data_IF_394392202605
#
_entry.id   IF_394392202605
#
_cell.length_a   1.000
_cell.length_b   1.000
_cell.length_c   1.000
_cell.angle_alpha   90.00
_cell.angle_beta   90.00
_cell.angle_gamma   90.00
#
_symmetry.space_group_name_H-M   'P 1'
#
loop_
_entity.id
_entity.type
_entity.pdbx_description
1 polymer ?
#
# COMPACT_ATOMS: atom_id res chain seq x y z
N UNK A 1 -2.07 4.88 -30.00
CA UNK A 1 -1.16 5.67 -28.83
C UNK A 1 -0.66 6.83 -29.17
N UNK A 2 -0.40 7.86 -28.48
CA UNK A 2 0.14 9.11 -28.64
C UNK A 2 1.75 9.48 -28.58
N UNK A 3 1.93 10.62 -28.46
CA UNK A 3 3.62 10.44 -28.77
C UNK A 3 3.30 11.17 -27.33
N UNK A 4 4.68 11.05 -26.59
CA UNK A 4 4.58 11.13 -25.12
C UNK A 4 5.46 12.20 -25.00
N UNK A 5 6.17 12.93 -26.35
CA UNK A 5 6.62 14.05 -25.93
C UNK A 5 6.06 15.17 -26.80
N UNK A 6 4.83 15.64 -27.55
CA UNK A 6 4.53 16.24 -28.96
C UNK A 6 2.82 16.13 -28.81
N UNK A 7 2.60 14.80 -27.90
CA UNK A 7 1.16 14.71 -28.14
C UNK A 7 0.27 14.51 -29.47
N UNK A 8 1.18 14.33 -30.41
CA UNK A 8 0.77 13.85 -31.55
C UNK A 8 0.03 12.11 -31.85
N UNK A 9 -1.11 11.89 -33.11
CA UNK A 9 -1.21 10.77 -33.40
C UNK A 9 -0.68 10.02 -34.02
N UNK A 10 0.18 10.89 -35.08
CA UNK A 10 1.32 10.18 -35.73
C UNK A 10 2.15 9.21 -35.67
N UNK A 11 1.67 7.88 -34.93
CA UNK A 11 2.85 7.55 -34.11
C UNK A 11 2.69 6.15 -35.19
N UNK A 12 3.92 5.84 -35.60
CA UNK A 12 4.05 4.14 -36.41
C UNK A 12 4.82 2.91 -35.09
N UNK A 13 4.19 1.83 -35.14
CA UNK A 13 5.07 0.99 -34.51
C UNK A 13 6.13 0.16 -35.22
N UNK A 14 7.27 0.19 -34.70
CA UNK A 14 8.39 -0.52 -35.26
C UNK A 14 8.80 -2.07 -34.75
N UNK A 15 9.03 -2.82 -36.24
CA UNK A 15 9.38 -4.17 -36.44
C UNK A 15 9.97 -4.69 -35.22
N UNK A 16 10.90 -4.18 -34.60
CA UNK A 16 11.81 -4.49 -33.39
C UNK A 16 11.45 -4.22 -32.49
N UNK A 17 11.32 -5.32 -31.68
CA UNK A 17 11.19 -5.11 -30.01
C UNK A 17 12.36 -4.77 -28.96
N UNK A 18 12.11 -3.81 -27.67
CA UNK A 18 13.30 -4.44 -27.21
C UNK A 18 13.74 -5.64 -26.84
N UNK A 19 14.77 -5.23 -25.44
CA UNK A 19 15.11 -6.69 -25.16
C UNK A 19 14.48 -7.72 -24.45
N UNK A 20 13.44 -6.82 -23.82
CA UNK A 20 12.04 -7.52 -22.77
C UNK A 20 10.92 -7.63 -23.71
N UNK A 21 11.39 -7.63 -24.74
CA UNK A 21 9.98 -7.94 -25.90
C UNK A 21 8.71 -7.08 -25.92
N UNK A 22 8.81 -5.95 -25.84
CA UNK A 22 8.48 -4.45 -25.58
C UNK A 22 8.24 -3.81 -27.08
N UNK A 23 7.04 -3.45 -27.59
CA UNK A 23 7.01 -2.67 -28.88
C UNK A 23 7.52 -1.36 -28.76
N UNK A 24 8.16 -1.05 -30.09
CA UNK A 24 8.53 0.42 -30.35
C UNK A 24 7.83 1.28 -31.09
N UNK A 25 8.14 2.22 -30.40
CA UNK A 25 6.93 3.10 -31.34
C UNK A 25 8.00 4.59 -31.66
N UNK A 26 7.63 4.78 -33.04
CA UNK A 26 8.69 6.28 -33.39
C UNK A 26 7.31 7.73 -33.90
N UNK A 27 7.60 8.74 -32.96
CA UNK A 27 6.49 9.31 -33.76
C UNK A 27 7.26 10.38 -35.17
N UNK A 28 5.95 10.41 -35.78
CA UNK A 28 6.27 10.89 -37.62
C UNK A 28 6.76 12.70 -37.43
N UNK A 29 6.22 13.45 -36.22
CA UNK A 29 6.14 14.24 -36.24
C UNK A 29 7.83 14.95 -35.67
N UNK A 30 8.11 15.11 -34.84
CA UNK A 30 8.77 14.87 -33.59
C UNK A 30 10.26 13.84 -33.95
N UNK A 31 9.80 13.03 -34.41
CA UNK A 31 11.03 11.87 -34.45
C UNK A 31 11.18 11.09 -33.52
N UNK A 32 11.21 11.10 -31.80
CA UNK A 32 10.98 10.58 -30.32
C UNK A 32 10.88 9.49 -30.77
N UNK A 33 11.46 8.70 -30.40
CA UNK A 33 11.16 6.86 -30.41
C UNK A 33 10.86 6.52 -28.83
N UNK A 34 10.11 5.88 -28.49
CA UNK A 34 9.60 4.93 -26.89
C UNK A 34 8.87 3.73 -27.39
N UNK A 35 8.84 3.46 -26.33
CA UNK A 35 8.26 1.85 -25.96
C UNK A 35 7.04 1.96 -25.14
N UNK A 36 6.09 0.65 -25.21
CA UNK A 36 5.22 0.57 -24.02
C UNK A 36 5.28 1.25 -22.40
N UNK A 37 6.88 1.25 -22.28
CA UNK A 37 6.88 1.14 -20.51
C UNK A 37 7.42 2.50 -20.53
N UNK A 38 7.77 3.95 -21.58
CA UNK A 38 8.34 4.81 -21.55
C UNK A 38 7.29 6.08 -20.45
N UNK A 39 6.37 5.59 -20.76
CA UNK A 39 5.50 6.42 -19.60
C UNK A 39 5.53 5.64 -18.16
N UNK A 40 5.96 5.04 -17.93
CA UNK A 40 5.59 4.04 -16.51
C UNK A 40 6.46 4.36 -15.71
N UNK A 41 6.14 4.17 -14.78
CA UNK A 41 7.32 3.88 -13.16
C UNK A 41 8.24 3.36 -13.33
N UNK A 42 8.26 1.90 -14.23
CA UNK A 42 9.31 0.43 -14.38
C UNK A 42 10.09 1.14 -15.90
N UNK A 43 9.76 2.44 -16.45
CA UNK A 43 10.91 2.91 -17.50
C UNK A 43 12.51 2.92 -17.30
N UNK A 44 13.03 2.20 -18.15
CA UNK A 44 14.22 2.06 -18.20
C UNK A 44 14.74 1.33 -16.72
N UNK A 45 14.27 0.26 -15.96
CA UNK A 45 14.10 -0.89 -15.50
C UNK A 45 14.62 -1.72 -16.71
N UNK A 46 15.74 -2.78 -16.11
CA UNK A 46 16.96 -3.89 -16.52
C UNK A 46 15.76 -4.77 -16.64
N UNK A 47 14.74 -4.99 -15.95
CA UNK A 47 13.68 -6.69 -15.91
C UNK A 47 12.55 -6.42 -16.71
N UNK A 48 12.09 -7.51 -16.93
CA UNK A 48 10.51 -7.22 -17.78
C UNK A 48 9.85 -6.73 -16.44
N UNK A 49 8.52 -6.22 -16.66
CA UNK A 49 7.47 -5.14 -15.81
C UNK A 49 6.47 -6.75 -14.68
N UNK A 50 6.42 -7.98 -15.18
CA UNK A 50 5.88 -8.84 -14.54
C UNK A 50 6.31 -9.59 -13.84
N UNK A 51 8.31 -9.79 -13.93
CA UNK A 51 9.00 -10.02 -13.34
C UNK A 51 9.14 -9.20 -11.75
N UNK A 52 8.79 -7.88 -12.86
CA UNK A 52 9.47 -7.02 -11.22
C UNK A 52 8.15 -6.75 -9.93
N UNK A 53 6.86 -7.21 -10.71
CA UNK A 53 5.93 -6.86 -10.64
C UNK A 53 5.54 -8.09 -9.77
N UNK A 54 6.03 -9.12 -10.16
CA UNK A 54 5.85 -10.57 -9.40
C UNK A 54 6.89 -9.90 -7.66
N UNK A 55 8.20 -10.26 -7.96
CA UNK A 55 8.97 -9.82 -6.99
C UNK A 55 8.46 -8.89 -5.71
N UNK A 56 7.81 -7.77 -6.24
CA UNK A 56 7.53 -6.36 -5.05
C UNK A 56 5.63 -7.93 -4.50
N UNK A 57 5.26 -8.40 -4.96
CA UNK A 57 3.97 -9.01 -5.00
C UNK A 57 4.31 -9.76 -3.77
N UNK A 58 5.06 -10.55 -4.21
CA UNK A 58 5.87 -11.51 -2.45
C UNK A 58 6.23 -11.23 -1.53
N UNK A 59 7.44 -10.13 -1.96
CA UNK A 59 8.04 -8.88 -0.72
C UNK A 59 6.18 -8.26 0.41
N UNK A 60 5.41 -8.12 -0.44
CA UNK A 60 4.27 -7.82 0.13
C UNK A 60 3.67 -9.00 0.95
N UNK A 61 3.16 -9.69 0.51
CA UNK A 61 2.39 -11.12 0.79
C UNK A 61 2.95 -11.78 1.44
N UNK A 62 4.30 -12.23 1.17
CA UNK A 62 4.93 -12.96 2.41
C UNK A 62 6.27 -12.53 3.01
N UNK A 63 6.57 -13.36 3.85
CA UNK A 63 7.28 -12.99 4.98
C UNK A 63 8.74 -13.43 4.34
N UNK A 64 9.30 -12.47 3.66
CA UNK A 64 10.24 -12.86 3.04
C UNK A 64 11.00 -11.58 2.80
N UNK A 65 12.43 -11.32 3.36
CA UNK A 65 13.23 -10.76 2.84
C UNK A 65 13.48 -9.97 1.57
N UNK A 66 14.62 -8.62 1.46
CA UNK A 66 14.64 -8.53 0.53
C UNK A 66 16.12 -9.53 -0.38
N UNK A 67 16.91 -9.56 0.59
CA UNK A 67 18.07 -10.89 -0.34
C UNK A 67 17.07 -12.13 -0.34
N UNK A 68 16.23 -12.79 0.58
CA UNK A 68 15.38 -14.13 0.19
C UNK A 68 15.25 -14.08 -1.42
N UNK A 69 14.16 -12.67 -1.55
CA UNK A 69 13.64 -12.59 -2.67
C UNK A 69 15.11 -12.80 -3.68
N UNK A 70 15.90 -11.88 -3.88
CA UNK A 70 16.86 -11.76 -4.93
C UNK A 70 17.95 -13.48 -4.60
N UNK A 71 18.03 -14.01 -3.86
CA UNK A 71 17.92 -14.95 -4.10
C UNK A 71 17.60 -15.91 -4.94
N UNK A 72 15.87 -16.16 -4.28
CA UNK A 72 15.00 -17.26 -4.83
C UNK A 72 14.71 -17.01 -6.13
N UNK A 73 15.14 -15.85 -6.75
CA UNK A 73 15.00 -15.67 -8.28
C UNK A 73 16.37 -15.52 -8.79
N UNK A 74 17.72 -15.46 -8.09
CA UNK A 74 19.02 -15.95 -8.75
C UNK A 74 18.77 -17.80 -9.02
N UNK A 75 18.47 -18.27 -8.15
CA UNK A 75 18.44 -19.81 -8.23
C UNK A 75 17.48 -20.23 -9.61
N UNK A 76 16.74 -19.12 -10.36
CA UNK A 76 15.84 -19.57 -11.50
C UNK A 76 16.75 -18.51 -12.36
N UNK A 77 17.60 -18.06 -12.48
CA UNK A 77 18.70 -17.69 -13.38
C UNK A 77 18.61 -16.05 -13.70
N UNK A 78 17.74 -15.73 -12.96
CA UNK A 78 17.57 -14.10 -12.60
C UNK A 78 17.98 -13.26 -11.78
N UNK A 79 19.29 -12.86 -12.33
CA UNK A 79 19.96 -12.28 -11.29
C UNK A 79 19.59 -10.95 -11.05
N UNK A 80 19.19 -10.35 -9.46
CA UNK A 80 19.66 -8.78 -9.04
C UNK A 80 19.58 -8.65 -7.94
N UNK A 81 19.96 -7.52 -7.41
CA UNK A 81 21.02 -6.95 -5.95
C UNK A 81 19.16 -6.82 -5.14
N UNK A 82 19.42 -7.10 -3.98
CA UNK A 82 18.52 -7.02 -2.97
C UNK A 82 18.08 -5.13 -3.05
N UNK A 83 18.68 -4.24 -3.52
CA UNK A 83 18.94 -2.78 -3.58
C UNK A 83 18.05 -2.89 -5.04
N UNK A 84 17.94 -3.33 -5.58
CA UNK A 84 16.61 -3.96 -7.03
C UNK A 84 15.67 -3.62 -6.29
N UNK A 85 15.09 -4.44 -5.85
CA UNK A 85 13.85 -5.59 -4.93
C UNK A 85 13.36 -3.99 -4.27
N UNK A 86 14.68 -2.92 -3.41
CA UNK A 86 13.59 -2.27 -2.53
C UNK A 86 13.41 -0.81 -3.15
N UNK A 87 14.28 -0.67 -4.52
CA UNK A 87 13.84 0.32 -4.93
C UNK A 87 12.27 -0.19 -5.98
N UNK A 88 12.49 -0.86 -6.25
CA UNK A 88 11.09 -1.66 -7.03
C UNK A 88 9.67 -1.58 -6.32
N UNK A 89 9.83 -1.88 -5.06
CA UNK A 89 8.76 -1.60 -4.03
C UNK A 89 8.35 -0.22 -3.67
N UNK A 90 9.52 0.72 -3.79
CA UNK A 90 9.51 1.73 -3.40
C UNK A 90 8.43 2.58 -5.16
N UNK A 91 8.93 2.50 -6.17
CA UNK A 91 8.03 2.80 -7.17
C UNK A 91 6.87 2.39 -7.34
N UNK A 92 6.52 0.66 -7.04
CA UNK A 92 5.11 -0.41 -7.17
C UNK A 92 3.92 -0.03 -5.79
N UNK A 93 4.75 0.11 -5.32
CA UNK A 93 3.66 0.27 -3.76
C UNK A 93 2.64 1.60 -3.75
N UNK A 94 3.26 2.43 -3.94
CA UNK A 94 2.48 3.60 -3.54
C UNK A 94 1.34 3.23 -4.92
N UNK A 95 1.51 3.11 -6.35
CA UNK A 95 0.27 2.77 -7.40
C UNK A 95 -0.11 1.03 -6.86
N UNK A 96 0.01 0.43 -5.99
CA UNK A 96 -1.02 -0.70 -5.49
C UNK A 96 -1.88 -0.50 -4.62
N UNK A 97 -0.77 0.67 -4.00
CA UNK A 97 -1.44 0.96 -2.88
C UNK A 97 -3.21 1.93 -3.17
N UNK A 98 -2.69 2.79 -3.91
CA UNK A 98 -3.97 3.59 -4.47
C UNK A 98 -5.10 2.85 -5.42
N UNK A 99 -4.32 2.14 -5.93
CA UNK A 99 -5.35 0.90 -7.09
C UNK A 99 -6.36 0.08 -5.99
N UNK A 100 -5.88 -0.21 -4.82
CA UNK A 100 -6.32 -1.31 -3.74
C UNK A 100 -7.44 -0.12 -2.91
N UNK A 101 -6.88 0.99 -2.65
CA UNK A 101 -8.19 1.97 -2.10
C UNK A 101 -9.05 2.58 -3.53
N UNK A 102 -9.19 2.75 -4.57
CA UNK A 102 -10.21 3.30 -5.66
C UNK A 102 -11.03 1.84 -5.44
N UNK A 103 -10.59 0.25 -5.51
CA UNK A 103 -11.41 -0.77 -5.00
C UNK A 103 -12.13 -1.04 -4.26
N UNK A 104 -11.56 -0.30 -3.02
CA UNK A 104 -12.18 0.10 -1.50
C UNK A 104 -13.34 0.76 -1.43
N UNK A 105 -13.51 1.84 -2.31
CA UNK A 105 -14.40 3.23 -2.46
C UNK A 105 -15.88 2.01 -3.55
N UNK A 106 -15.52 1.51 -4.13
CA UNK A 106 -16.63 0.53 -4.95
C UNK A 106 -16.83 -0.72 -3.89
N UNK A 107 -16.44 -0.52 -3.18
CA UNK A 107 -16.90 -2.23 -2.07
C UNK A 107 -17.69 -1.20 -0.98
N UNK A 108 -19.02 -2.31 -1.05
CA UNK A 108 -19.87 -1.79 -0.07
C UNK A 108 -19.81 -2.62 1.21
N UNK A 109 -18.75 -1.33 2.52
CA UNK A 109 -18.54 -1.93 3.89
C UNK A 109 -19.49 -2.12 4.63
N UNK A 110 -19.92 -2.68 5.46
CA UNK A 110 -20.59 -3.29 6.50
C UNK A 110 -20.70 -1.77 7.28
N UNK A 111 -21.84 -1.29 7.99
CA UNK A 111 -21.72 -0.31 8.60
C UNK A 111 -21.46 -0.41 10.07
N UNK A 112 -20.87 -1.52 10.40
CA UNK A 112 -20.05 -1.53 11.59
C UNK A 112 -18.68 -1.53 11.74
N UNK A 113 -17.78 -0.65 11.85
CA UNK A 113 -15.72 -0.71 12.13
C UNK A 113 -15.63 -1.07 13.48
N UNK A 114 -14.70 -2.13 13.37
CA UNK A 114 -13.68 -2.47 14.42
C UNK A 114 -12.51 -1.82 14.57
N UNK A 115 -11.88 -0.91 15.24
CA UNK A 115 -10.80 0.23 15.05
C UNK A 115 -9.99 -0.50 16.48
N UNK A 116 -8.36 -0.63 16.07
CA UNK A 116 -7.14 -0.75 16.96
C UNK A 116 -6.10 -0.31 16.73
N UNK A 117 -5.15 0.07 17.55
CA UNK A 117 -3.65 0.16 17.06
C UNK A 117 -2.71 -0.74 17.84
N UNK A 118 -1.65 -0.99 16.92
CA UNK A 118 -0.52 -1.61 17.59
C UNK A 118 0.54 -0.45 17.14
N UNK A 119 1.77 -1.12 18.10
CA UNK A 119 2.70 -0.52 17.74
C UNK A 119 4.02 -1.36 16.75
N UNK A 120 4.77 -0.71 16.51
CA UNK A 120 5.66 -0.49 15.21
C UNK A 120 7.09 0.41 15.69
N UNK A 121 8.10 -0.61 15.69
CA UNK A 121 9.39 0.30 16.26
C UNK A 121 9.96 0.55 14.89
N UNK A 122 10.22 1.69 14.13
CA UNK A 122 10.98 2.64 13.20
C UNK A 122 12.40 3.89 13.74
N UNK A 123 13.57 3.05 12.99
CA UNK A 123 14.78 3.94 13.84
C UNK A 123 14.82 3.99 15.52
N UNK A 124 14.35 2.66 16.15
CA UNK A 124 14.45 2.53 17.40
C UNK A 124 13.53 3.25 18.22
N UNK A 125 12.77 4.54 17.48
CA UNK A 125 11.67 5.09 18.24
C UNK A 125 9.92 4.35 17.61
N UNK A 126 9.07 4.12 18.72
CA UNK A 126 8.04 3.70 18.74
C UNK A 126 6.82 4.64 18.13
N UNK A 127 6.00 3.99 17.10
CA UNK A 127 5.01 4.83 15.92
C UNK A 127 3.88 3.64 16.09
N UNK A 128 2.85 4.51 15.92
CA UNK A 128 1.15 3.60 16.13
C UNK A 128 0.71 3.16 14.77
N UNK A 129 0.23 1.98 14.31
CA UNK A 129 -0.55 1.35 13.46
C UNK A 129 -2.24 1.58 13.68
N UNK A 130 -2.44 2.60 13.38
CA UNK A 130 -4.08 2.34 13.35
C UNK A 130 -4.46 1.73 12.58
N UNK A 131 -5.50 0.68 12.89
CA UNK A 131 -6.38 -0.06 11.83
C UNK A 131 -7.93 -0.12 12.12
N UNK A 132 -8.38 -0.35 10.73
CA UNK A 132 -10.00 -0.44 11.14
C UNK A 132 -10.16 -1.41 9.92
N UNK A 133 -11.52 -2.37 10.45
CA UNK A 133 -11.69 -3.30 9.45
C UNK A 133 -13.49 -3.08 9.67
N UNK A 134 -14.30 -3.65 8.71
CA UNK A 134 -15.49 -4.02 8.74
C UNK A 134 -16.16 -4.91 9.75
N UNK A 135 -17.47 -5.26 10.18
CA UNK A 135 -17.66 -6.27 10.47
C UNK A 135 -17.62 -7.93 10.02
N UNK A 136 -17.12 -7.83 8.45
CA UNK A 136 -16.92 -9.00 7.85
C UNK A 136 -15.17 -9.70 7.80
N UNK A 137 -14.75 -8.17 8.39
CA UNK A 137 -13.06 -8.36 8.35
C UNK A 137 -12.34 -7.59 7.05
N UNK A 138 -13.32 -7.10 6.29
CA UNK A 138 -12.67 -6.65 5.50
C UNK A 138 -11.98 -4.75 6.02
N UNK A 139 -10.91 -4.70 5.24
CA UNK A 139 -10.33 -3.28 5.38
C UNK A 139 -10.68 -2.31 5.51
N UNK A 140 -11.16 -1.49 6.03
CA UNK A 140 -11.49 0.31 6.10
C UNK A 140 -10.12 1.04 5.53
N UNK A 141 -9.52 1.29 7.05
CA UNK A 141 -8.14 1.76 6.33
C UNK A 141 -7.59 1.51 7.12
N UNK A 142 -5.65 2.04 6.98
CA UNK A 142 -4.48 1.83 7.65
C UNK A 142 -3.73 2.96 7.87
N UNK A 143 -3.09 3.61 8.67
CA UNK A 143 -2.23 4.44 8.71
C UNK A 143 -1.23 4.34 9.87
N UNK A 144 -0.24 4.53 9.55
CA UNK A 144 1.11 4.96 10.71
C UNK A 144 1.20 6.56 11.03
N UNK A 145 1.26 6.58 12.63
CA UNK A 145 1.62 7.58 13.21
C UNK A 145 2.79 8.13 14.12
N UNK A 146 3.34 8.73 14.45
CA UNK A 146 3.99 8.89 14.81
C UNK A 146 4.05 8.93 16.60
N UNK A 147 2.68 9.54 16.46
CA UNK A 147 1.68 9.88 18.07
C UNK A 147 0.83 9.19 18.30
N UNK A 148 0.10 8.89 19.00
CA UNK A 148 -0.88 8.42 19.86
C UNK A 148 -2.00 9.45 20.42
N UNK A 149 -1.72 10.47 19.79
CA UNK A 149 -3.21 11.01 20.28
C UNK A 149 -4.31 11.48 19.82
N UNK A 150 -4.93 12.82 19.85
CA UNK A 150 -6.37 12.84 19.50
C UNK A 150 -6.11 13.68 18.20
N UNK A 151 -4.93 13.65 17.74
CA UNK A 151 -4.74 14.88 16.30
C UNK A 151 -4.42 13.36 15.45
N UNK A 152 -3.70 12.43 15.64
CA UNK A 152 -3.72 11.27 14.80
C UNK A 152 -4.77 10.44 14.82
N UNK A 153 -5.51 10.04 15.75
CA UNK A 153 -6.85 9.29 15.92
C UNK A 153 -8.25 10.39 15.42
N UNK A 154 -8.38 11.56 15.32
CA UNK A 154 -8.72 12.48 14.11
C UNK A 154 -8.71 12.39 12.79
N UNK A 155 -7.10 12.53 12.61
CA UNK A 155 -7.10 11.78 11.20
C UNK A 155 -6.61 10.70 10.54
N UNK A 156 -6.75 9.51 11.16
CA UNK A 156 -7.09 8.44 10.75
C UNK A 156 -8.49 7.92 10.26
N UNK A 157 -9.61 8.79 11.22
CA UNK A 157 -10.94 8.86 11.25
C UNK A 157 -11.60 9.68 9.87
N UNK A 158 -10.53 10.95 9.64
CA UNK A 158 -11.13 11.46 8.27
C UNK A 158 -10.44 10.49 7.12
N UNK A 159 -9.10 10.33 7.50
CA UNK A 159 -8.73 9.11 6.30
C UNK A 159 -9.97 8.02 6.12
N UNK A 160 -10.31 7.25 6.75
CA UNK A 160 -11.18 6.25 6.91
C UNK A 160 -12.37 6.19 5.90
N UNK A 161 -12.79 7.62 6.60
CA UNK A 161 -14.07 8.19 5.77
C UNK A 161 -13.62 8.33 4.33
N UNK A 162 -12.66 9.48 3.58
CA UNK A 162 -12.49 9.73 2.94
C UNK A 162 -11.96 8.27 1.71
N UNK A 163 -11.47 7.66 2.28
CA UNK A 163 -11.38 6.38 1.40
C UNK A 163 -12.13 5.40 1.28
N UNK A 164 -13.16 5.17 1.90
CA UNK A 164 -14.55 4.62 1.58
C UNK A 164 -15.80 5.16 1.16
N UNK A 165 -15.92 6.52 1.39
CA UNK A 165 -16.88 7.61 1.11
C UNK A 165 -17.92 7.18 2.15
N UNK A 166 -17.73 6.61 3.09
CA UNK A 166 -18.78 5.95 3.38
C UNK A 166 -18.78 6.50 5.24
N UNK A 167 -19.73 7.22 5.79
CA UNK A 167 -19.36 7.44 7.30
C UNK A 167 -20.58 5.62 8.42
N UNK A 168 -19.68 5.19 9.19
CA UNK A 168 -20.85 3.93 9.59
C UNK A 168 -21.03 4.06 10.81
N UNK A 169 -22.08 3.08 11.18
CA UNK A 169 -23.14 3.47 12.05
C UNK A 169 -22.86 3.21 13.67
N UNK A 170 -21.79 2.24 13.42
CA UNK A 170 -20.97 2.09 14.85
C UNK A 170 -19.21 1.85 14.88
N UNK A 171 -19.10 2.47 15.86
CA UNK A 171 -17.25 2.52 15.77
C UNK A 171 -17.24 1.46 16.94
N UNK A 172 -16.57 0.31 17.53
CA UNK A 172 -15.81 -0.65 18.40
C UNK A 172 -14.17 -0.33 18.58
N UNK A 173 -14.12 0.05 19.86
CA UNK A 173 -12.56 0.02 20.29
C UNK A 173 -11.94 -0.42 21.45
N UNK A 174 -10.54 -0.91 21.87
CA UNK A 174 -10.42 -0.96 23.16
C UNK A 174 -10.58 0.32 24.27
N UNK A 175 -11.29 1.18 23.67
CA UNK A 175 -11.60 2.59 25.02
C UNK A 175 -10.52 3.22 25.15
N UNK A 176 -9.39 3.48 24.14
CA UNK A 176 -8.71 4.87 24.32
C UNK A 176 -9.20 5.95 24.14
N UNK A 177 -9.21 6.85 25.62
CA UNK A 177 -9.83 8.51 25.18
C UNK A 177 -9.97 9.06 24.32
N UNK A 178 -8.70 9.11 23.49
CA UNK A 178 -8.86 9.91 22.06
C UNK A 178 -10.36 9.53 21.22
N UNK A 179 -10.66 8.69 21.57
CA UNK A 179 -11.39 7.78 20.31
C UNK A 179 -12.78 8.45 20.50
N UNK A 180 -13.74 8.99 21.38
CA UNK A 180 -14.80 8.99 21.94
C UNK A 180 -15.14 10.55 20.85
N UNK A 181 -13.85 11.97 20.85
CA UNK A 181 -13.82 13.10 20.64
C UNK A 181 -13.25 12.77 19.52
N UNK A 182 -12.45 11.86 18.82
CA UNK A 182 -12.02 11.34 17.19
C UNK A 182 -13.27 11.00 16.54
N UNK A 183 -13.91 10.48 16.82
CA UNK A 183 -15.13 9.75 16.53
C UNK A 183 -15.83 10.79 16.28
N UNK A 184 -16.45 11.51 16.62
CA UNK A 184 -17.19 12.48 17.43
C UNK A 184 -17.24 13.85 15.85
N UNK A 185 -15.79 14.11 16.13
CA UNK A 185 -15.73 15.14 14.98
C UNK A 185 -15.25 14.61 13.87
N UNK A 186 -14.88 13.72 13.31
CA UNK A 186 -14.43 13.26 12.29
C UNK A 186 -15.48 12.55 11.33
N UNK A 187 -16.30 11.99 11.93
CA UNK A 187 -17.12 10.99 11.54
C UNK A 187 -18.73 11.54 11.74
N UNK A 188 -19.34 12.28 12.72
CA UNK A 188 -20.29 13.10 13.14
C UNK A 188 -20.82 12.59 14.65
N UNK A 189 -21.76 13.29 15.24
CA UNK A 189 -21.99 12.90 16.37
C UNK A 189 -23.22 11.68 16.16
N UNK A 190 -23.91 11.32 15.23
CA UNK A 190 -24.97 10.19 14.60
C UNK A 190 -24.12 8.68 15.18
N UNK A 191 -22.47 8.81 15.02
CA UNK A 191 -22.01 7.31 15.14
C UNK A 191 -21.97 6.95 16.60
N UNK A 192 -22.64 6.01 16.91
CA UNK A 192 -22.45 4.98 17.96
C UNK A 192 -21.00 4.57 18.39
N UNK A 193 -20.35 5.22 19.12
CA UNK A 193 -19.11 4.38 19.86
C UNK A 193 -19.07 3.38 20.95
N UNK A 194 -19.13 2.56 20.73
CA UNK A 194 -18.89 1.25 21.79
C UNK A 194 -17.62 0.54 22.31
N UNK A 195 -17.15 0.60 23.38
CA UNK A 195 -16.12 -0.02 23.88
C UNK A 195 -16.55 -1.28 24.34
N UNK A 196 -14.86 -2.40 23.83
CA UNK A 196 -15.45 -3.83 23.93
C UNK A 196 -14.05 -4.39 23.48
N UNK A 197 -13.30 -4.73 24.49
CA UNK A 197 -11.98 -5.53 24.72
C UNK A 197 -11.95 -6.82 24.11
N UNK A 198 -12.95 -7.50 24.12
CA UNK A 198 -13.49 -8.87 23.53
C UNK A 198 -13.34 -9.10 22.02
N UNK A 199 -13.96 -8.26 21.47
CA UNK A 199 -14.57 -8.02 19.91
C UNK A 199 -13.34 -8.06 19.00
N UNK A 200 -12.06 -7.47 19.57
CA UNK A 200 -10.75 -7.13 18.70
C UNK A 200 -9.79 -7.86 17.94
N UNK A 201 -10.29 -9.54 18.49
CA UNK A 201 -9.83 -10.83 17.96
C UNK A 201 -9.23 -10.82 16.82
N UNK A 202 -10.00 -10.60 15.60
CA UNK A 202 -9.64 -10.37 14.42
C UNK A 202 -8.64 -9.53 13.82
N UNK A 203 -8.87 -8.03 14.26
CA UNK A 203 -7.51 -7.58 14.16
C UNK A 203 -6.58 -7.92 14.78
N UNK A 204 -6.22 -8.34 16.04
CA UNK A 204 -5.40 -9.20 16.63
C UNK A 204 -4.64 -9.61 15.92
N UNK A 205 -5.25 -10.76 15.14
CA UNK A 205 -5.04 -11.77 14.00
C UNK A 205 -4.24 -11.05 12.88
N UNK A 206 -4.87 -10.22 12.68
CA UNK A 206 -4.16 -8.74 11.81
C UNK A 206 -2.98 -8.24 12.22
N UNK A 207 -3.12 -7.82 13.16
CA UNK A 207 -1.70 -7.25 13.52
C UNK A 207 -0.59 -8.47 14.01
N UNK A 208 -1.01 -9.31 14.21
CA UNK A 208 0.20 -10.98 14.47
C UNK A 208 0.79 -10.93 13.11
N UNK A 209 -0.32 -10.93 11.99
CA UNK A 209 -0.03 -11.03 10.62
C UNK A 209 1.31 -9.86 10.20
N UNK A 210 0.99 -8.80 10.00
CA UNK A 210 1.81 -7.83 10.00
C UNK A 210 3.22 -7.51 10.78
N UNK A 211 3.19 -7.30 12.02
CA UNK A 211 3.91 -7.64 13.02
C UNK A 211 5.21 -9.18 12.76
N UNK A 212 4.43 -10.49 12.06
CA UNK A 212 5.26 -11.73 11.88
C UNK A 212 6.10 -10.90 10.41
N UNK A 213 5.45 -10.36 10.04
CA UNK A 213 6.47 -9.43 8.37
C UNK A 213 7.52 -8.57 8.74
N UNK A 214 7.41 -7.93 9.60
CA UNK A 214 8.13 -6.33 10.40
C UNK A 214 9.18 -7.37 10.82
N UNK A 215 8.98 -8.40 11.60
CA UNK A 215 10.49 -9.06 12.29
C UNK A 215 11.13 -9.67 11.43
N UNK A 216 10.78 -10.34 10.15
CA UNK A 216 12.13 -10.75 9.08
C UNK A 216 12.90 -9.76 8.13
N UNK A 217 12.06 -8.41 8.45
CA UNK A 217 12.85 -6.72 7.72
C UNK A 217 13.68 -6.57 8.91
N UNK A 218 13.89 -7.08 9.86
CA UNK A 218 14.56 -6.40 11.09
C UNK A 218 13.93 -5.26 11.80
N UNK A 219 13.16 -4.55 11.31
CA UNK A 219 12.81 -3.23 11.54
C UNK A 219 12.56 -2.39 9.77
N UNK A 220 12.58 -0.95 9.97
CA UNK A 220 12.64 0.25 9.43
C UNK A 220 13.64 0.98 9.49
N UNK A 221 14.70 1.50 8.55
CA UNK A 221 15.02 2.71 8.42
C UNK A 221 14.60 4.23 8.31
N UNK A 222 13.52 4.42 7.90
CA UNK A 222 12.68 5.37 8.14
C UNK A 222 11.13 5.36 8.21
N UNK A 223 10.54 6.50 8.25
CA UNK A 223 9.03 6.53 8.73
C UNK A 223 8.27 6.79 7.11
N UNK A 224 9.30 7.16 6.14
CA UNK A 224 8.57 7.08 5.16
C UNK A 224 8.18 5.47 4.28
N UNK A 225 9.06 4.50 4.43
CA UNK A 225 9.23 3.17 4.21
C UNK A 225 8.71 2.46 5.01
N UNK A 226 8.53 2.97 6.21
CA UNK A 226 7.45 1.84 7.53
C UNK A 226 6.05 2.35 6.78
N UNK A 227 6.15 3.51 6.29
CA UNK A 227 4.39 4.18 6.14
C UNK A 227 3.80 3.35 5.22
N UNK A 228 5.01 3.68 3.93
CA UNK A 228 4.49 2.54 2.58
C UNK A 228 4.45 1.24 2.62
N UNK A 229 5.14 0.64 3.74
CA UNK A 229 5.11 -0.81 3.49
C UNK A 229 3.38 -0.85 4.53
N UNK A 230 3.16 -0.40 5.22
CA UNK A 230 2.11 -0.85 6.07
C UNK A 230 1.04 -0.63 5.32
N UNK A 231 0.54 0.51 4.47
CA UNK A 231 -0.11 0.61 3.44
C UNK A 231 -0.27 -0.48 2.50
N UNK A 232 0.49 -1.03 1.68
CA UNK A 232 0.67 -2.07 1.64
C UNK A 232 -0.17 -3.67 1.63
N UNK A 233 0.62 -4.62 2.64
CA UNK A 233 0.05 -5.61 3.19
C UNK A 233 -1.50 -5.47 3.84
N UNK A 234 -1.84 -4.28 4.28
CA UNK A 234 -3.33 -4.08 4.32
C UNK A 234 -4.20 -4.76 3.78
N UNK A 235 -3.53 -4.55 2.29
CA UNK A 235 -4.15 -4.51 0.74
C UNK A 235 -4.71 -5.76 0.20
N UNK A 236 -4.23 -6.94 0.80
CA UNK A 236 -3.70 -8.45 -0.06
C UNK A 236 -3.94 -9.40 1.12
#
# INVERSE_FOLDING_TARGET
MRCLDCDSAAVTERPERTAQRYRRFRCRECGKQFNERSAGVLNRTQYPSDVIALVVLWRLRYRLTLRDLAEMFFIRGIAFSYEAVREWEAKLTPILADELRRRRRRRRLAPSWYVDETYIKVRGRWCYLYRAIDRNGALVDVMLSERRDLAAAKAFFRSAKAVTGAVPDRVTSDGHDSYPQAIRSALGKTVTHRTNVYLNNRLEQDHRGIKGRIRCMRGFGSFVSARRFCRAPALL
#
